data_IF_445355614201
#
_entry.id   IF_445355614201
#
_cell.length_a   1.000
_cell.length_b   1.000
_cell.length_c   1.000
_cell.angle_alpha   90.00
_cell.angle_beta   90.00
_cell.angle_gamma   90.00
#
_symmetry.space_group_name_H-M   'P 1'
#
loop_
_entity.id
_entity.type
_entity.pdbx_description
1 polymer ?
#
# COMPACT_ATOMS: atom_id res chain seq x y z
N UNK A 1 -37.38 19.40 86.20
CA UNK A 1 -38.41 19.53 85.76
C UNK A 1 -38.54 20.74 84.73
N UNK A 2 -39.21 20.66 83.68
CA UNK A 2 -39.78 19.22 82.94
C UNK A 2 -39.16 18.70 81.65
N UNK A 3 -39.32 17.29 81.54
CA UNK A 3 -39.05 16.77 80.11
C UNK A 3 -40.08 17.34 79.21
N UNK A 4 -39.76 16.92 78.06
CA UNK A 4 -41.12 16.79 76.87
C UNK A 4 -40.46 15.87 75.60
N UNK A 5 -41.31 15.14 75.38
CA UNK A 5 -40.78 14.55 73.79
C UNK A 5 -42.06 15.20 72.50
N UNK A 6 -42.15 14.81 71.26
CA UNK A 6 -41.68 13.47 70.75
C UNK A 6 -42.15 14.19 69.17
N UNK A 7 -41.65 13.69 67.92
CA UNK A 7 -41.50 12.41 67.35
C UNK A 7 -40.54 12.12 66.14
N UNK A 8 -39.64 11.10 66.38
CA UNK A 8 -39.82 9.78 65.83
C UNK A 8 -40.42 10.03 64.24
N UNK A 9 -39.55 9.44 63.07
CA UNK A 9 -39.31 8.99 62.01
C UNK A 9 -40.39 8.71 60.64
N UNK A 10 -40.85 9.29 59.62
CA UNK A 10 -41.27 8.47 58.60
C UNK A 10 -40.32 8.98 57.38
N UNK A 11 -39.43 7.70 57.07
CA UNK A 11 -38.67 7.92 55.83
C UNK A 11 -39.81 7.63 54.79
N UNK A 12 -40.44 8.02 53.44
CA UNK A 12 -41.51 7.57 53.00
C UNK A 12 -40.76 6.83 51.86
N UNK A 13 -40.98 5.28 51.99
CA UNK A 13 -40.84 4.51 51.33
C UNK A 13 -41.50 4.10 50.19
N UNK A 14 -40.69 4.10 49.68
CA UNK A 14 -41.59 4.00 47.93
C UNK A 14 -42.89 3.56 47.22
N UNK A 15 -43.81 3.91 46.60
CA UNK A 15 -44.72 3.77 46.26
C UNK A 15 -43.97 2.11 45.43
N UNK A 16 -45.06 1.16 45.23
CA UNK A 16 -44.73 -0.12 44.56
C UNK A 16 -44.95 -0.24 43.11
N UNK A 17 -43.98 1.05 42.50
CA UNK A 17 -44.02 0.56 40.64
C UNK A 17 -42.72 -0.42 40.79
N UNK A 18 -42.87 -1.66 40.90
CA UNK A 18 -41.89 -2.63 40.88
C UNK A 18 -41.44 -3.07 39.11
N UNK A 19 -42.55 -3.01 38.57
CA UNK A 19 -43.02 -3.18 36.86
C UNK A 19 -42.24 -2.20 36.24
N UNK A 20 -42.60 -1.62 35.57
CA UNK A 20 -41.88 0.07 34.66
C UNK A 20 -40.59 0.35 34.91
N UNK A 21 -40.02 0.21 35.87
CA UNK A 21 -38.44 0.71 35.62
C UNK A 21 -37.68 -0.26 35.37
N UNK A 22 -38.16 -1.58 35.18
CA UNK A 22 -37.55 -2.48 34.47
C UNK A 22 -37.44 -2.80 33.26
N UNK A 23 -38.96 -2.21 32.54
CA UNK A 23 -39.08 -2.22 30.83
C UNK A 23 -38.24 -0.97 30.62
N UNK A 24 -38.58 0.25 31.35
CA UNK A 24 -37.48 1.23 30.60
C UNK A 24 -36.06 1.28 30.79
N UNK A 25 -35.46 0.73 31.69
CA UNK A 25 -34.03 0.32 31.98
C UNK A 25 -33.81 -0.92 30.32
N UNK A 26 -35.00 -1.58 30.05
CA UNK A 26 -34.52 -2.61 28.90
C UNK A 26 -34.18 -1.73 27.62
N UNK A 27 -35.71 -0.66 27.42
CA UNK A 27 -35.24 -0.26 26.18
C UNK A 27 -34.20 0.62 26.61
N UNK A 28 -33.68 1.69 27.41
CA UNK A 28 -32.45 2.64 27.38
C UNK A 28 -30.96 1.58 27.14
N UNK A 29 -31.25 0.64 27.60
CA UNK A 29 -29.84 -0.11 27.33
C UNK A 29 -29.87 -0.91 26.03
N UNK A 30 -31.31 -1.01 25.41
CA UNK A 30 -30.98 -1.52 23.88
C UNK A 30 -30.64 -0.35 23.21
N UNK A 31 -31.13 0.85 23.13
CA UNK A 31 -31.08 2.24 22.36
C UNK A 31 -29.36 2.24 22.77
N UNK A 32 -28.61 2.45 24.05
CA UNK A 32 -27.22 2.61 24.18
C UNK A 32 -26.59 1.46 23.21
N UNK A 33 -26.88 0.05 23.66
CA UNK A 33 -26.33 -0.56 22.48
C UNK A 33 -26.19 -0.54 21.45
N UNK A 34 -27.39 -0.43 20.57
CA UNK A 34 -27.21 -0.08 19.17
C UNK A 34 -26.83 1.30 18.72
N UNK A 35 -26.37 2.14 19.28
CA UNK A 35 -26.11 3.57 19.44
C UNK A 35 -24.50 3.15 19.22
N UNK A 36 -23.81 2.33 20.60
CA UNK A 36 -22.46 2.09 21.15
C UNK A 36 -22.02 0.77 19.69
N UNK A 37 -22.49 -0.06 19.17
CA UNK A 37 -22.50 -0.95 18.26
C UNK A 37 -22.50 -0.51 16.73
N UNK A 38 -23.37 0.85 16.26
CA UNK A 38 -23.32 1.68 15.51
C UNK A 38 -22.13 2.43 15.46
N UNK A 39 -21.68 2.64 16.06
CA UNK A 39 -20.16 3.53 16.48
C UNK A 39 -18.88 3.07 16.30
N UNK A 40 -19.23 1.97 17.01
CA UNK A 40 -17.96 1.18 16.97
C UNK A 40 -17.54 0.57 15.11
N UNK A 41 -18.37 0.00 14.36
CA UNK A 41 -18.79 -0.70 13.05
C UNK A 41 -18.11 0.90 11.69
N UNK A 42 -18.22 1.81 12.45
CA UNK A 42 -17.73 3.04 12.09
C UNK A 42 -16.42 3.44 11.90
N UNK A 43 -16.39 3.30 12.99
CA UNK A 43 -14.55 3.03 13.73
C UNK A 43 -13.75 2.35 13.03
N UNK A 44 -14.05 0.79 12.99
CA UNK A 44 -13.81 -0.11 12.29
C UNK A 44 -13.40 -0.35 10.38
N UNK A 45 -14.28 0.18 10.13
CA UNK A 45 -14.68 0.70 8.86
C UNK A 45 -13.37 1.88 8.51
N UNK A 46 -13.52 2.62 9.34
CA UNK A 46 -12.82 3.82 9.21
C UNK A 46 -10.95 3.31 9.19
N UNK A 47 -10.75 2.58 10.03
CA UNK A 47 -9.31 1.90 10.79
C UNK A 47 -9.08 0.90 9.18
N UNK A 48 -10.05 -0.07 8.56
CA UNK A 48 -9.86 -0.75 7.24
C UNK A 48 -9.27 0.00 6.50
N UNK A 49 -10.11 1.24 5.97
CA UNK A 49 -9.67 2.22 4.77
C UNK A 49 -8.91 2.82 5.27
N UNK A 50 -8.10 3.63 5.86
CA UNK A 50 -7.00 4.22 6.77
C UNK A 50 -6.04 3.12 6.38
N UNK A 51 -5.99 2.03 6.73
CA UNK A 51 -4.52 0.87 6.56
C UNK A 51 -4.49 0.43 5.40
N UNK A 52 -5.53 0.30 4.43
CA UNK A 52 -5.41 0.55 2.90
C UNK A 52 -4.60 1.65 2.65
N UNK A 53 -5.29 2.70 2.40
CA UNK A 53 -4.50 4.22 1.99
C UNK A 53 -2.93 4.33 2.51
N UNK A 54 -2.80 4.05 3.52
CA UNK A 54 -1.45 3.55 3.89
C UNK A 54 -0.34 3.14 3.00
N UNK A 55 -1.06 1.72 2.86
CA UNK A 55 -0.44 0.68 1.82
C UNK A 55 -0.05 0.98 0.29
N UNK A 56 -1.43 1.53 0.12
CA UNK A 56 -0.92 2.58 -1.14
C UNK A 56 0.20 3.69 -1.55
N UNK A 57 -0.43 4.47 -0.74
CA UNK A 57 0.66 5.35 -0.13
C UNK A 57 2.14 4.96 -0.58
N UNK A 58 2.50 3.76 0.56
CA UNK A 58 3.67 3.36 0.58
C UNK A 58 3.94 2.29 -0.95
N UNK A 59 3.58 1.56 -1.41
CA UNK A 59 3.19 1.75 -2.53
C UNK A 59 3.60 2.83 -3.90
N UNK A 60 3.24 4.29 -3.72
CA UNK A 60 3.87 5.45 -4.59
C UNK A 60 4.89 5.85 -4.47
N UNK A 61 5.25 6.11 -2.98
CA UNK A 61 6.35 6.26 -2.45
C UNK A 61 7.82 5.20 -3.04
N UNK A 62 7.30 4.00 -2.89
CA UNK A 62 8.21 2.96 -3.43
C UNK A 62 8.46 3.16 -5.21
N UNK A 63 7.27 3.49 -5.73
CA UNK A 63 7.35 3.53 -7.76
C UNK A 63 8.05 4.70 -7.47
N UNK A 64 7.89 6.15 -7.01
CA UNK A 64 8.65 7.64 -6.94
C UNK A 64 10.34 6.95 -6.50
N UNK A 65 10.52 6.32 -5.38
CA UNK A 65 11.71 6.19 -5.50
C UNK A 65 12.02 5.25 -6.51
N UNK A 66 12.03 4.10 -6.92
CA UNK A 66 12.39 3.37 -8.23
C UNK A 66 12.51 4.09 -9.44
N UNK A 67 11.62 5.25 -9.74
CA UNK A 67 11.62 6.42 -11.23
C UNK A 67 12.85 6.75 -11.01
N UNK A 68 13.08 7.49 -9.86
CA UNK A 68 13.99 8.49 -10.27
C UNK A 68 15.31 7.79 -10.23
N UNK A 69 15.27 6.40 -9.37
CA UNK A 69 16.31 5.88 -9.12
C UNK A 69 17.07 5.63 -10.84
N UNK A 70 15.99 4.89 -11.87
CA UNK A 70 15.95 4.40 -13.07
C UNK A 70 16.10 5.84 -13.95
N UNK A 71 15.61 7.21 -13.42
CA UNK A 71 16.21 8.55 -13.86
C UNK A 71 17.77 8.69 -14.04
N UNK A 72 18.20 8.37 -12.96
CA UNK A 72 19.59 9.07 -12.61
C UNK A 72 20.54 7.76 -13.25
N UNK A 73 20.31 6.43 -13.50
CA UNK A 73 20.72 5.18 -13.50
C UNK A 73 21.28 5.38 -15.41
N UNK A 74 19.75 6.22 -15.61
CA UNK A 74 19.97 6.33 -17.40
C UNK A 74 21.08 7.24 -18.19
N UNK A 75 20.76 8.38 -17.04
CA UNK A 75 21.64 9.63 -17.21
C UNK A 75 23.27 8.92 -17.18
N UNK A 76 23.52 8.09 -16.41
CA UNK A 76 25.10 7.94 -16.50
C UNK A 76 24.94 7.09 -17.03
N UNK A 77 24.43 6.03 -17.80
CA UNK A 77 24.50 5.15 -19.00
C UNK A 77 24.72 5.83 -20.29
N UNK A 78 24.07 7.25 -20.35
CA UNK A 78 24.51 7.50 -21.76
C UNK A 78 25.88 8.72 -21.61
N UNK A 79 26.11 9.45 -20.35
CA UNK A 79 27.53 9.60 -19.84
C UNK A 79 28.58 8.69 -19.62
N UNK A 80 28.44 7.05 -20.19
CA UNK A 80 29.18 6.37 -20.66
C UNK A 80 29.59 5.90 -19.25
N UNK A 81 28.81 5.91 -17.86
CA UNK A 81 29.24 5.56 -16.93
C UNK A 81 29.05 3.85 -16.58
N UNK A 82 29.59 3.45 -15.16
CA UNK A 82 29.18 2.09 -15.32
C UNK A 82 27.79 2.32 -14.31
N UNK A 83 26.69 1.62 -14.38
CA UNK A 83 25.19 1.42 -14.25
C UNK A 83 25.35 0.18 -13.63
N UNK A 84 24.24 0.13 -12.74
CA UNK A 84 23.62 -1.42 -12.51
C UNK A 84 22.25 -2.18 -12.78
N UNK A 85 21.96 -0.96 -14.04
CA UNK A 85 21.01 -1.43 -14.95
C UNK A 85 21.25 -2.00 -16.14
N UNK A 86 19.96 -2.78 -16.43
CA UNK A 86 19.88 -3.09 -17.52
C UNK A 86 19.20 -1.99 -18.48
N UNK A 87 19.06 -1.59 -19.69
CA UNK A 87 18.37 -0.61 -20.45
C UNK A 87 17.93 -2.04 -22.21
N UNK A 88 16.48 -1.91 -22.12
CA UNK A 88 15.96 -2.46 -23.45
C UNK A 88 15.78 -2.44 -24.63
N UNK A 89 16.03 -2.91 -25.53
CA UNK A 89 16.36 -2.55 -26.98
C UNK A 89 14.99 -2.26 -27.00
N UNK A 90 14.38 -1.22 -28.08
CA UNK A 90 13.23 -0.60 -28.83
C UNK A 90 12.58 -1.97 -29.00
N UNK A 91 10.86 -1.58 -28.99
CA UNK A 91 10.14 -2.38 -29.09
C UNK A 91 8.93 -1.84 -29.58
N UNK A 92 7.95 -2.03 -30.74
CA UNK A 92 6.47 -1.82 -31.14
C UNK A 92 5.61 -2.98 -30.98
N UNK A 93 4.87 -3.55 -30.03
CA UNK A 93 4.11 -2.61 -29.03
C UNK A 93 5.28 -2.99 -27.93
N UNK A 94 5.21 -1.73 -27.04
CA UNK A 94 6.24 -1.12 -25.57
C UNK A 94 5.95 -2.67 -24.71
N UNK A 95 7.49 -2.81 -24.12
CA UNK A 95 7.58 -4.15 -23.53
C UNK A 95 6.84 -3.89 -22.15
N UNK A 96 6.61 -2.66 -21.52
CA UNK A 96 5.47 -2.63 -20.29
C UNK A 96 4.34 -2.95 -19.74
N UNK A 97 3.70 -3.02 -21.44
CA UNK A 97 2.10 -3.33 -21.56
C UNK A 97 1.91 -4.77 -22.26
N UNK A 98 2.98 -5.39 -22.67
CA UNK A 98 3.14 -6.54 -22.87
C UNK A 98 2.45 -8.28 -22.54
N UNK A 99 1.21 -7.78 -22.68
CA UNK A 99 0.35 -8.95 -21.95
C UNK A 99 0.00 -10.34 -22.78
N UNK A 100 0.16 -11.68 -22.06
CA UNK A 100 -0.03 -12.90 -22.59
C UNK A 100 -1.69 -13.24 -23.12
N UNK A 101 -1.62 -13.52 -24.51
CA UNK A 101 -2.86 -13.71 -24.54
C UNK A 101 -3.63 -14.62 -23.47
N UNK A 102 -3.22 -15.52 -23.61
CA UNK A 102 -3.74 -16.58 -22.47
C UNK A 102 -3.89 -16.20 -21.18
N UNK A 103 -2.60 -16.39 -20.39
CA UNK A 103 -3.09 -16.45 -18.98
C UNK A 103 -3.47 -14.41 -18.51
N UNK A 104 -3.43 -13.23 -19.32
CA UNK A 104 -3.27 -11.95 -19.24
C UNK A 104 -2.21 -11.85 -18.17
N UNK A 105 -1.22 -12.53 -17.86
CA UNK A 105 0.05 -12.11 -17.21
C UNK A 105 1.09 -10.76 -17.97
N UNK A 106 1.38 -9.65 -17.25
CA UNK A 106 2.61 -8.74 -17.38
C UNK A 106 3.57 -9.59 -18.28
N UNK A 107 3.87 -10.21 -19.04
CA UNK A 107 4.93 -11.13 -19.87
C UNK A 107 6.45 -10.08 -19.88
N UNK A 108 6.45 -9.12 -19.86
CA UNK A 108 7.68 -8.66 -19.28
C UNK A 108 8.20 -8.84 -17.67
N UNK A 109 6.94 -8.39 -17.12
CA UNK A 109 7.26 -8.41 -15.11
C UNK A 109 6.98 -9.66 -15.05
N UNK A 110 5.99 -9.81 -14.89
CA UNK A 110 5.53 -11.02 -14.12
C UNK A 110 5.66 -12.30 -14.93
N UNK A 111 6.49 -13.41 -14.17
CA UNK A 111 6.91 -14.83 -15.42
C UNK A 111 8.29 -14.95 -15.02
N UNK A 112 8.85 -16.45 -15.44
CA UNK A 112 10.26 -16.45 -15.87
C UNK A 112 10.79 -15.74 -17.11
N UNK A 113 12.18 -15.63 -16.81
CA UNK A 113 12.87 -15.07 -17.28
C UNK A 113 12.99 -13.71 -17.85
N UNK A 114 11.75 -13.14 -16.61
CA UNK A 114 11.26 -11.49 -16.88
C UNK A 114 12.53 -10.55 -16.15
N UNK A 115 13.75 -11.36 -15.47
CA UNK A 115 14.83 -10.69 -14.56
C UNK A 115 15.32 -9.66 -15.28
N UNK A 116 15.70 -9.99 -16.43
CA UNK A 116 16.69 -9.27 -17.67
C UNK A 116 16.01 -7.93 -18.38
N UNK A 117 14.55 -7.88 -18.17
CA UNK A 117 14.08 -7.04 -18.90
C UNK A 117 13.36 -5.46 -17.94
N UNK A 118 13.62 -5.79 -16.48
CA UNK A 118 13.23 -5.15 -15.03
C UNK A 118 14.91 -4.82 -14.71
N UNK A 119 14.48 -3.36 -13.69
CA UNK A 119 15.54 -3.51 -12.77
C UNK A 119 15.04 -3.46 -11.34
N UNK A 120 16.25 -3.41 -10.73
CA UNK A 120 15.82 -3.56 -9.03
C UNK A 120 16.54 -2.89 -7.63
N UNK A 121 16.34 -1.95 -7.40
CA UNK A 121 17.62 -1.25 -6.62
C UNK A 121 17.74 -2.27 -5.18
N UNK A 122 19.26 -1.57 -4.80
CA UNK A 122 19.80 -2.42 -4.09
C UNK A 122 18.76 -2.11 -3.16
N UNK A 123 18.73 -3.83 -2.10
CA UNK A 123 17.43 -3.97 -1.03
C UNK A 123 18.10 -2.71 -0.02
N UNK A 124 19.42 -2.58 0.44
CA UNK A 124 19.91 -1.67 1.29
C UNK A 124 19.50 -0.54 1.21
N UNK A 125 18.93 0.16 -0.13
CA UNK A 125 18.33 1.77 0.25
C UNK A 125 17.22 1.47 0.55
N UNK A 126 16.21 0.78 0.75
CA UNK A 126 14.99 0.76 0.97
C UNK A 126 14.88 -0.07 2.46
N UNK A 127 15.39 -0.84 2.90
CA UNK A 127 15.34 -1.94 3.77
C UNK A 127 16.56 -1.81 4.40
N UNK A 128 16.71 -1.11 5.66
CA UNK A 128 17.77 -0.49 6.00
C UNK A 128 18.28 -2.12 7.24
N UNK A 129 19.85 -2.09 6.72
CA UNK A 129 20.40 -3.28 7.70
C UNK A 129 20.15 -3.65 8.89
N UNK A 130 19.64 -2.27 9.74
CA UNK A 130 19.92 -2.29 11.45
C UNK A 130 18.84 -2.93 11.70
N UNK A 131 17.62 -2.84 10.77
CA UNK A 131 16.01 -3.63 11.00
C UNK A 131 15.93 -5.40 10.43
N UNK A 132 15.59 -5.55 11.65
CA UNK A 132 15.36 -7.00 12.14
C UNK A 132 14.34 -7.67 10.74
N UNK A 133 13.61 -6.65 10.50
CA UNK A 133 12.44 -7.16 9.49
C UNK A 133 12.36 -5.99 8.11
N UNK A 134 12.75 -6.48 6.96
CA UNK A 134 12.86 -5.64 5.87
C UNK A 134 10.66 -4.59 5.73
N UNK A 135 11.30 -3.30 5.59
CA UNK A 135 9.83 -2.24 5.31
C UNK A 135 8.97 -3.03 4.07
N UNK A 136 10.13 -3.32 3.25
CA UNK A 136 9.20 -3.46 1.68
C UNK A 136 10.19 -5.44 1.44
N UNK A 137 8.66 -6.01 1.76
CA UNK A 137 9.12 -7.62 1.10
C UNK A 137 9.29 -8.12 -0.25
N UNK A 138 8.97 -6.99 -1.13
CA UNK A 138 9.04 -7.10 -2.64
C UNK A 138 9.76 -5.52 -2.91
N UNK A 139 10.88 -5.50 -3.58
CA UNK A 139 11.62 -4.14 -3.52
C UNK A 139 10.27 -4.04 -5.09
N UNK A 140 10.86 -2.67 -5.05
CA UNK A 140 9.78 -1.68 -6.41
C UNK A 140 10.83 -1.95 -7.39
N UNK A 141 9.87 -2.36 -8.74
CA UNK A 141 10.83 -2.85 -9.60
C UNK A 141 10.81 -1.72 -11.22
N UNK A 142 11.36 -1.54 -11.95
CA UNK A 142 11.40 -0.25 -12.92
C UNK A 142 11.73 -1.07 -14.32
N UNK A 143 11.05 -0.49 -15.43
CA UNK A 143 11.26 -0.70 -17.29
C UNK A 143 11.91 0.21 -17.61
N UNK A 144 13.00 -0.01 -18.47
CA UNK A 144 13.55 1.30 -19.47
C UNK A 144 13.97 0.84 -20.70
N UNK A 145 13.06 1.80 -21.46
CA UNK A 145 12.95 1.25 -23.33
C UNK A 145 13.01 2.30 -23.68
N UNK A 146 13.75 2.89 -24.60
CA UNK A 146 13.84 3.80 -26.08
C UNK A 146 12.48 4.00 -26.33
N UNK A 147 12.31 5.18 -26.97
CA UNK A 147 10.99 5.73 -27.28
C UNK A 147 11.27 5.60 -29.01
N UNK A 148 12.83 5.79 -29.33
CA UNK A 148 12.92 5.56 -31.14
C UNK A 148 13.48 4.37 -31.55
N UNK A 149 13.20 4.06 -32.67
CA UNK A 149 13.88 2.78 -33.11
C UNK A 149 15.01 2.86 -33.55
N UNK A 150 16.07 2.61 -32.47
CA UNK A 150 17.43 2.95 -32.20
C UNK A 150 17.76 1.91 -30.80
N UNK A 151 19.11 1.32 -31.46
CA UNK A 151 19.81 1.07 -30.06
C UNK A 151 19.79 1.91 -28.81
N UNK A 152 19.76 1.40 -26.97
CA UNK A 152 19.93 2.08 -26.34
C UNK A 152 20.88 3.48 -26.52
N UNK A 153 22.34 2.87 -26.53
CA UNK A 153 23.31 3.79 -27.05
C UNK A 153 22.87 4.97 -28.01
N UNK A 154 22.01 4.86 -28.83
CA UNK A 154 21.90 5.94 -30.08
C UNK A 154 20.42 6.77 -29.78
N UNK A 155 19.71 6.08 -28.62
CA UNK A 155 18.76 6.92 -28.65
C UNK A 155 18.97 8.03 -27.46
N UNK A 156 17.89 8.74 -27.41
CA UNK A 156 17.94 10.20 -26.77
C UNK A 156 16.95 10.51 -25.80
N UNK A 157 15.65 9.32 -26.03
CA UNK A 157 14.37 9.69 -25.39
C UNK A 157 13.62 7.80 -25.00
N UNK A 158 13.71 8.26 -23.66
CA UNK A 158 13.82 6.91 -23.12
C UNK A 158 12.39 6.83 -21.63
N UNK A 159 11.70 5.74 -22.23
CA UNK A 159 10.29 5.54 -21.21
C UNK A 159 10.83 4.72 -20.38
N UNK A 160 10.28 5.29 -18.91
CA UNK A 160 10.81 4.47 -17.95
C UNK A 160 9.68 4.07 -17.18
N UNK A 161 8.74 2.85 -17.24
CA UNK A 161 7.61 2.61 -16.16
C UNK A 161 8.51 1.89 -15.01
N UNK A 162 7.20 2.27 -14.20
CA UNK A 162 7.89 2.30 -12.26
C UNK A 162 6.78 1.50 -11.82
N UNK A 163 7.26 0.17 -11.24
CA UNK A 163 6.18 -0.46 -10.24
C UNK A 163 6.13 0.05 -8.92
N UNK A 164 5.66 0.35 -8.20
CA UNK A 164 5.85 0.22 -6.50
C UNK A 164 5.06 -0.89 -5.97
N UNK A 165 5.01 -1.43 -4.72
CA UNK A 165 4.89 -2.69 -4.06
C UNK A 165 4.51 -1.82 -2.55
N UNK A 166 2.91 -2.19 -1.63
CA UNK A 166 2.74 -2.08 -0.51
C UNK A 166 3.53 -2.75 0.61
N UNK A 167 3.88 -3.19 1.68
CA UNK A 167 4.91 -3.71 2.47
C UNK A 167 4.36 -5.04 2.75
N UNK A 168 3.31 -5.30 2.61
CA UNK A 168 1.97 -6.37 3.30
C UNK A 168 2.54 -7.63 1.69
N UNK A 169 2.78 -7.09 0.44
CA UNK A 169 2.98 -7.33 -0.64
C UNK A 169 4.13 -8.89 -0.98
N UNK A 170 4.04 -10.14 -1.14
CA UNK A 170 4.93 -11.05 -1.14
C UNK A 170 6.31 -11.05 -1.83
N UNK A 171 7.39 -11.16 -1.11
CA UNK A 171 8.81 -11.12 -2.44
C UNK A 171 8.56 -12.02 -3.34
N UNK A 172 9.59 -11.25 -4.02
CA UNK A 172 9.65 -12.23 -5.45
C UNK A 172 9.75 -14.06 -5.49
N UNK A 173 8.98 -14.59 -5.70
CA UNK A 173 9.33 -15.98 -5.93
C UNK A 173 9.82 -16.73 -7.16
N UNK A 174 10.72 -17.73 -7.53
CA UNK A 174 11.47 -18.30 -8.57
C UNK A 174 10.22 -18.31 -10.11
N UNK A 175 9.26 -18.01 -9.65
CA UNK A 175 8.64 -18.21 -11.22
C UNK A 175 7.94 -16.42 -11.90
N UNK A 176 8.70 -15.53 -10.31
CA UNK A 176 8.23 -14.29 -10.96
C UNK A 176 6.80 -13.87 -10.76
N UNK A 177 6.14 -14.72 -10.02
CA UNK A 177 4.37 -14.66 -10.11
C UNK A 177 3.63 -13.36 -9.89
N UNK A 178 2.98 -13.48 -10.17
CA UNK A 178 1.80 -12.22 -10.11
C UNK A 178 1.71 -11.27 -8.68
N UNK A 179 1.83 -10.28 -8.44
CA UNK A 179 1.99 -10.06 -6.92
C UNK A 179 0.92 -9.90 -6.42
N UNK A 180 0.24 -9.63 -5.30
CA UNK A 180 -1.05 -10.00 -4.80
C UNK A 180 -0.90 -8.45 -3.54
N UNK A 181 -1.68 -7.58 -3.43
CA UNK A 181 -1.61 -6.94 -2.82
C UNK A 181 -1.54 -5.00 -3.25
N UNK A 182 -0.84 -4.08 -2.40
CA UNK A 182 -0.94 -2.80 -3.33
C UNK A 182 0.01 -2.56 -3.93
N UNK A 183 -0.55 -2.32 -5.13
CA UNK A 183 0.19 -1.84 -6.30
C UNK A 183 0.39 -0.58 -6.85
N UNK A 184 1.61 0.16 -7.25
CA UNK A 184 1.71 1.88 -7.47
C UNK A 184 2.24 1.35 -9.13
N UNK A 185 1.57 2.76 -10.59
CA UNK A 185 2.41 1.93 -11.51
C UNK A 185 2.46 3.53 -11.77
N UNK A 186 3.72 4.31 -12.06
CA UNK A 186 3.95 5.38 -12.49
C UNK A 186 4.68 5.04 -14.07
N UNK A 187 4.92 6.28 -14.80
CA UNK A 187 5.62 6.43 -16.10
C UNK A 187 6.33 7.92 -15.97
N UNK A 188 7.63 7.62 -16.75
CA UNK A 188 8.40 9.34 -16.98
C UNK A 188 8.45 8.37 -18.46
N UNK A 189 8.70 10.05 -19.18
CA UNK A 189 9.62 9.81 -20.44
C UNK A 189 10.87 10.51 -20.26
N UNK A 190 11.87 10.63 -20.28
CA UNK A 190 12.93 11.86 -20.50
C UNK A 190 13.62 11.80 -21.78
N UNK A 191 13.82 12.49 -21.86
CA UNK A 191 15.48 13.20 -22.87
C UNK A 191 16.68 13.33 -22.72
N UNK A 192 17.73 12.70 -22.88
CA UNK A 192 18.85 12.78 -22.65
C UNK A 192 19.59 13.02 -23.73
N UNK A 193 20.70 14.01 -23.64
CA UNK A 193 21.37 14.60 -24.75
C UNK A 193 22.80 13.99 -24.61
#
# INVERSE_FOLDING_TARGET
MSMNKTTLCKHSLQCRERGVVLVISLVILIVISMLSVSSLRSVSASEITSGNVRKTEMANQAAEFVLRYCEEEVTKFKNGEATAISINDYADPPLWDAIDPKTKALTNWDGAGTSDKINVPDSSMLNQTSLKYATYRRLPECMIEPTEDKSPADATVFRITARGFGPEVSAVDNKRSRPNGSEAWLQSTITVN
#
